data_IF_750966713091
#
_entry.id   IF_750966713091
#
_cell.length_a   1.000
_cell.length_b   1.000
_cell.length_c   1.000
_cell.angle_alpha   90.00
_cell.angle_beta   90.00
_cell.angle_gamma   90.00
#
_symmetry.space_group_name_H-M   'P 1'
#
loop_
_entity.id
_entity.type
_entity.pdbx_description
1 polymer ?
#
# COMPACT_ATOMS: atom_id res chain seq x y z
N UNK A 1 36.22 1.96 -36.85
CA UNK A 1 36.24 0.34 -35.78
C UNK A 1 35.10 0.29 -34.94
N UNK A 2 34.30 -0.53 -34.96
CA UNK A 2 32.70 -0.63 -33.97
C UNK A 2 33.50 -1.34 -32.83
N UNK A 3 32.75 -1.32 -31.72
CA UNK A 3 32.83 -1.95 -30.39
C UNK A 3 32.28 -1.02 -29.30
N UNK A 4 30.50 -1.25 -29.21
CA UNK A 4 30.06 -2.14 -28.65
C UNK A 4 30.19 -2.48 -27.64
N UNK A 5 29.88 -0.93 -26.21
CA UNK A 5 29.63 -1.86 -25.29
C UNK A 5 28.23 -1.73 -24.82
N UNK A 6 27.70 -3.24 -24.53
CA UNK A 6 26.05 -3.03 -24.21
C UNK A 6 25.21 -1.89 -23.09
N UNK A 7 24.27 -1.30 -23.84
CA UNK A 7 23.19 -0.79 -23.08
C UNK A 7 23.06 -2.22 -22.45
N UNK A 8 22.73 -2.84 -21.31
CA UNK A 8 22.51 -3.47 -20.68
C UNK A 8 21.36 -2.87 -20.66
N UNK A 9 20.18 -3.81 -21.02
CA UNK A 9 18.78 -3.51 -20.86
C UNK A 9 18.63 -3.97 -19.65
N UNK A 10 17.62 -2.75 -19.11
CA UNK A 10 17.52 -3.40 -17.43
C UNK A 10 16.16 -3.19 -17.74
N UNK A 11 15.30 -4.03 -18.58
CA UNK A 11 13.83 -4.95 -18.57
C UNK A 11 13.87 -4.79 -17.04
N UNK A 12 13.66 -4.05 -16.49
CA UNK A 12 13.08 -3.90 -15.11
C UNK A 12 11.75 -5.42 -15.37
N UNK A 13 12.10 -6.54 -14.84
CA UNK A 13 11.29 -7.69 -14.64
C UNK A 13 9.96 -7.56 -14.37
N UNK A 14 9.08 -6.97 -15.03
CA UNK A 14 7.41 -7.09 -14.88
C UNK A 14 6.70 -8.37 -15.11
N UNK A 15 7.70 -9.24 -14.40
CA UNK A 15 7.17 -10.66 -13.74
C UNK A 15 5.46 -10.21 -12.79
N UNK A 16 4.21 -9.56 -13.22
CA UNK A 16 3.71 -9.58 -12.26
C UNK A 16 3.78 -10.69 -11.06
N UNK A 17 4.25 -10.58 -9.94
CA UNK A 17 4.59 -11.83 -8.66
C UNK A 17 2.77 -12.27 -8.47
N UNK A 18 2.08 -12.88 -8.54
CA UNK A 18 0.94 -13.22 -7.91
C UNK A 18 1.00 -13.65 -6.57
N UNK A 19 0.74 -13.30 -5.87
CA UNK A 19 0.62 -13.00 -4.24
C UNK A 19 -0.21 -14.40 -3.64
N UNK A 20 -0.09 -14.85 -3.23
CA UNK A 20 -0.27 -16.85 -2.58
C UNK A 20 -1.46 -16.43 -2.06
N UNK A 21 -2.07 -17.54 -1.35
CA UNK A 21 -3.34 -17.21 0.24
C UNK A 21 -2.26 -16.84 1.30
N UNK A 22 -0.72 -17.58 0.94
CA UNK A 22 0.28 -17.59 2.15
C UNK A 22 0.55 -15.92 2.07
N UNK A 23 1.23 -15.51 1.43
CA UNK A 23 1.14 -14.40 1.50
C UNK A 23 0.23 -12.93 1.55
N UNK A 24 -0.81 -13.50 1.00
CA UNK A 24 -1.68 -12.45 1.78
C UNK A 24 -2.20 -12.32 3.24
N UNK A 25 -2.11 -13.55 3.85
CA UNK A 25 -2.07 -13.86 5.40
C UNK A 25 -1.08 -13.03 5.82
N UNK A 26 0.15 -13.12 5.25
CA UNK A 26 1.22 -12.49 6.21
C UNK A 26 0.44 -11.12 5.85
N UNK A 27 0.83 -10.86 4.63
CA UNK A 27 0.42 -8.65 4.96
C UNK A 27 -0.85 -8.88 5.50
N UNK A 28 -1.57 -9.57 5.95
CA UNK A 28 -2.69 -9.20 6.65
C UNK A 28 -1.81 -8.72 8.09
N UNK A 29 -1.31 -10.09 8.38
CA UNK A 29 -0.63 -9.52 9.80
C UNK A 29 0.38 -8.59 10.04
N UNK A 30 0.72 -7.76 8.71
CA UNK A 30 1.54 -6.89 8.73
C UNK A 30 0.66 -5.40 9.05
N UNK A 31 -0.12 -6.05 8.26
CA UNK A 31 -1.53 -4.27 8.16
C UNK A 31 -1.64 -3.90 10.29
N UNK A 32 -2.32 -5.74 10.48
CA UNK A 32 -2.43 -5.87 11.91
C UNK A 32 -1.60 -4.95 12.90
N UNK A 33 -0.25 -5.44 12.67
CA UNK A 33 1.13 -4.25 13.22
C UNK A 33 0.86 -2.86 12.95
N UNK A 34 0.59 -2.67 12.11
CA UNK A 34 0.69 -1.49 11.51
C UNK A 34 -0.07 -0.31 12.16
N UNK A 35 -1.60 -1.14 12.37
CA UNK A 35 -2.89 -0.28 12.67
C UNK A 35 -2.34 -0.59 14.88
N UNK A 36 -1.58 -1.66 15.34
CA UNK A 36 -1.31 -1.23 16.59
C UNK A 36 -0.28 -0.31 17.02
N UNK A 37 0.55 -0.11 16.12
CA UNK A 37 2.18 0.57 16.12
C UNK A 37 1.53 1.62 15.88
N UNK A 38 0.16 2.57 15.05
CA UNK A 38 0.01 3.71 15.13
C UNK A 38 -1.12 4.25 16.69
N UNK A 39 -2.00 2.76 17.07
CA UNK A 39 -2.74 3.06 18.04
C UNK A 39 -1.56 3.75 19.25
N UNK A 40 -0.69 2.90 19.02
CA UNK A 40 0.63 2.93 20.18
C UNK A 40 0.97 4.44 20.31
N UNK A 41 1.38 4.41 19.03
CA UNK A 41 1.91 6.15 18.67
C UNK A 41 1.18 7.17 19.56
N UNK A 42 -0.29 7.38 19.30
CA UNK A 42 -1.42 8.10 19.48
C UNK A 42 -1.05 8.10 20.89
N UNK A 43 -1.29 6.88 21.58
CA UNK A 43 -1.42 6.85 22.71
C UNK A 43 0.08 7.08 23.79
N UNK A 44 0.82 7.09 23.26
CA UNK A 44 2.30 7.63 23.61
C UNK A 44 2.68 8.96 23.67
N UNK A 45 2.18 9.32 22.43
CA UNK A 45 2.33 11.16 22.28
C UNK A 45 1.61 11.70 23.07
N UNK A 46 0.70 11.19 23.42
CA UNK A 46 -0.50 11.89 24.56
C UNK A 46 0.49 11.55 26.41
N UNK A 47 0.91 11.11 26.42
CA UNK A 47 1.72 10.73 27.75
C UNK A 47 3.30 11.80 27.60
N UNK A 48 3.58 12.12 26.70
CA UNK A 48 4.77 12.89 26.69
C UNK A 48 4.98 14.44 26.66
N UNK A 49 5.33 14.94 28.01
CA UNK A 49 5.67 16.35 28.22
C UNK A 49 6.66 17.17 27.37
N UNK A 50 7.37 16.32 26.79
CA UNK A 50 8.56 17.10 25.62
C UNK A 50 7.84 16.89 24.34
N UNK A 51 7.64 18.52 24.07
CA UNK A 51 7.13 18.52 22.60
C UNK A 51 7.86 17.78 21.87
N UNK A 52 9.22 17.89 21.26
CA UNK A 52 9.91 17.80 20.33
C UNK A 52 10.05 16.44 20.24
N UNK A 53 9.62 15.12 21.29
CA UNK A 53 9.73 13.94 21.48
C UNK A 53 8.11 13.84 21.41
N UNK A 54 7.13 14.16 21.75
CA UNK A 54 5.66 14.36 20.64
C UNK A 54 5.59 14.65 19.17
N UNK A 55 6.48 15.66 19.33
CA UNK A 55 6.33 15.60 17.31
C UNK A 55 6.79 14.39 17.01
N UNK A 56 8.05 13.87 17.23
CA UNK A 56 8.63 12.56 16.63
C UNK A 56 7.91 11.67 16.63
N UNK A 57 7.08 11.45 17.66
CA UNK A 57 5.89 10.19 18.03
C UNK A 57 5.06 10.42 17.10
N UNK A 58 4.38 11.53 16.64
CA UNK A 58 3.24 11.75 15.56
C UNK A 58 4.01 11.28 14.45
N UNK A 59 5.47 12.01 13.91
CA UNK A 59 5.62 11.47 12.73
C UNK A 59 5.41 10.12 12.54
N UNK A 60 6.18 9.14 13.11
CA UNK A 60 6.39 7.99 13.42
C UNK A 60 4.94 7.02 12.98
N UNK A 61 3.43 7.63 13.92
CA UNK A 61 2.36 7.13 13.91
C UNK A 61 2.32 7.49 12.24
N UNK A 62 2.16 8.90 11.89
CA UNK A 62 2.31 9.26 10.15
C UNK A 62 2.76 7.98 9.53
N UNK A 63 3.69 7.58 9.25
CA UNK A 63 4.91 6.75 8.74
C UNK A 63 4.11 5.57 8.73
N UNK A 64 3.69 4.69 9.90
CA UNK A 64 3.05 3.51 10.34
C UNK A 64 1.56 4.30 9.60
N UNK A 65 0.46 4.99 9.87
CA UNK A 65 -0.50 5.14 8.82
C UNK A 65 -0.46 5.34 7.11
N UNK A 66 0.98 5.25 6.47
CA UNK A 66 0.75 5.38 5.38
C UNK A 66 1.48 3.76 4.63
N UNK A 67 2.60 3.31 5.60
CA UNK A 67 2.55 1.34 5.85
C UNK A 67 1.44 0.64 5.22
N UNK A 68 0.90 1.25 6.15
CA UNK A 68 -1.14 0.66 6.39
C UNK A 68 -2.04 0.94 5.39
N UNK A 69 -2.38 2.09 4.54
CA UNK A 69 -2.67 2.46 3.42
C UNK A 69 -2.16 1.96 2.02
N UNK A 70 -0.93 1.65 2.32
CA UNK A 70 0.08 1.31 0.91
C UNK A 70 -0.36 -0.47 0.56
N UNK A 71 -0.16 -0.91 2.24
CA UNK A 71 -0.45 -2.26 1.97
C UNK A 71 -1.54 -2.58 1.83
N UNK A 72 -2.70 -2.10 1.92
CA UNK A 72 -4.14 -2.48 1.75
C UNK A 72 -4.44 -2.04 0.18
N UNK A 73 -4.07 -0.98 -0.65
CA UNK A 73 -4.18 -0.58 -1.74
C UNK A 73 -3.42 -1.74 -2.62
N UNK A 74 -1.87 -2.49 -2.52
CA UNK A 74 -1.25 -3.31 -3.06
C UNK A 74 -2.34 -4.60 -2.75
N UNK A 75 -2.72 -4.97 -2.04
CA UNK A 75 -3.90 -6.23 -1.46
C UNK A 75 -4.75 -5.98 -2.67
N UNK A 76 -5.50 -4.68 -2.34
CA UNK A 76 -6.82 -4.87 -3.39
C UNK A 76 -6.51 -4.47 -5.05
N UNK A 77 -5.72 -4.34 -5.07
CA UNK A 77 -5.18 -4.56 -6.60
C UNK A 77 -4.62 -5.81 -6.73
N UNK A 78 -3.97 -6.53 -5.72
CA UNK A 78 -3.33 -8.26 -6.40
C UNK A 78 -4.82 -8.60 -6.67
N UNK A 79 -5.87 -8.57 -5.39
CA UNK A 79 -7.00 -9.66 -5.23
C UNK A 79 -8.30 -9.60 -6.15
N UNK A 80 -7.75 -8.56 -7.06
CA UNK A 80 -9.08 -8.05 -8.34
C UNK A 80 -10.01 -7.65 -8.07
N UNK A 81 -10.28 -7.02 -6.93
CA UNK A 81 -11.20 -6.47 -6.33
C UNK A 81 -11.75 -5.07 -6.51
N UNK A 82 -11.48 -4.58 -8.21
CA UNK A 82 -12.15 -3.79 -8.87
C UNK A 82 -13.51 -3.82 -8.43
N UNK A 83 -13.82 -3.46 -8.23
CA UNK A 83 -15.66 -3.04 -8.56
C UNK A 83 -16.16 -2.60 -9.52
N UNK A 84 -16.93 -3.53 -10.76
CA UNK A 84 -17.32 -3.49 -11.95
C UNK A 84 -18.48 -2.82 -11.55
N UNK A 85 -18.26 -1.41 -11.35
CA UNK A 85 -18.88 -0.04 -12.06
C UNK A 85 -19.33 -0.25 -12.98
N UNK A 86 -20.36 -0.77 -13.93
CA UNK A 86 -20.79 -1.01 -14.97
C UNK A 86 -21.85 -0.32 -15.34
N UNK A 87 -21.63 1.00 -16.57
CA UNK A 87 -22.46 1.93 -16.67
C UNK A 87 -23.94 1.59 -16.85
N UNK A 88 -24.93 1.49 -16.42
CA UNK A 88 -26.36 0.84 -17.12
C UNK A 88 -26.71 1.63 -18.07
N UNK A 89 -26.29 1.35 -19.82
CA UNK A 89 -26.54 2.09 -20.74
C UNK A 89 -28.16 2.11 -21.05
N UNK A 90 -28.95 2.59 -20.16
CA UNK A 90 -30.48 3.08 -19.88
C UNK A 90 -30.62 4.13 -20.86
N UNK A 91 -31.22 3.89 -22.02
CA UNK A 91 -32.31 4.75 -22.75
C UNK A 91 -31.52 5.14 -23.97
N UNK A 92 -31.70 4.08 -24.61
CA UNK A 92 -31.79 4.54 -26.33
C UNK A 92 -32.28 3.82 -27.68
N UNK A 93 -33.96 3.70 -27.00
CA UNK A 93 -34.52 3.20 -27.84
C UNK A 93 -35.73 3.72 -28.19
N UNK A 94 -35.86 5.15 -29.21
CA UNK A 94 -36.86 4.68 -30.26
C UNK A 94 -38.39 4.62 -30.47
N UNK A 95 -38.94 5.75 -30.40
CA UNK A 95 -40.00 5.71 -31.83
C UNK A 95 -40.27 7.31 -31.14
#
# INVERSE_FOLDING_TARGET
MLKGAAVVDLKRRDSKVQLSDKDLHYLTDEMSWELLAMKKCNHYAGLCQDASVQSLINQIGQMHQRHYEMLLSQIQSSTGAASTSQPNAANQQMN
#
